data_IF_168749371503
#
_entry.id   IF_168749371503
#
_cell.length_a   1.000
_cell.length_b   1.000
_cell.length_c   1.000
_cell.angle_alpha   90.00
_cell.angle_beta   90.00
_cell.angle_gamma   90.00
#
_symmetry.space_group_name_H-M   'P 1'
#
loop_
_entity.id
_entity.type
_entity.pdbx_description
1 polymer ?
#
# COMPACT_ATOMS: atom_id res chain seq x y z
N UNK A 1 -24.46 -48.39 35.26
CA UNK A 1 -23.41 -49.19 35.70
C UNK A 1 -22.69 -48.59 34.48
N UNK A 2 -21.69 -47.57 34.76
CA UNK A 2 -20.62 -46.72 33.52
C UNK A 2 -20.27 -47.52 32.75
N UNK A 3 -19.89 -47.52 31.79
CA UNK A 3 -18.63 -48.77 31.03
C UNK A 3 -17.48 -48.38 31.34
N UNK A 4 -16.58 -49.60 31.06
CA UNK A 4 -14.92 -48.97 31.18
C UNK A 4 -14.98 -47.46 30.18
N UNK A 5 -15.11 -47.46 29.24
CA UNK A 5 -15.10 -46.42 28.30
C UNK A 5 -15.33 -45.25 28.65
N UNK A 6 -16.44 -45.05 29.78
CA UNK A 6 -17.31 -43.54 30.24
C UNK A 6 -16.34 -43.61 31.25
N UNK A 7 -15.32 -44.54 32.18
CA UNK A 7 -14.77 -43.93 33.20
C UNK A 7 -13.17 -43.65 32.28
N UNK A 8 -12.67 -44.25 31.29
CA UNK A 8 -11.52 -43.81 30.71
C UNK A 8 -12.05 -42.22 30.20
N UNK A 9 -13.15 -41.80 29.91
CA UNK A 9 -13.44 -40.63 29.14
C UNK A 9 -13.27 -39.60 30.45
N UNK A 10 -14.22 -40.08 31.29
CA UNK A 10 -14.16 -39.09 32.60
C UNK A 10 -12.16 -38.93 33.45
N UNK A 11 -11.75 -39.46 33.33
CA UNK A 11 -10.06 -39.59 33.59
C UNK A 11 -9.43 -38.73 32.89
N UNK A 12 -9.41 -39.18 30.86
CA UNK A 12 -8.74 -38.10 30.47
C UNK A 12 -9.26 -36.58 30.73
N UNK A 13 -10.44 -36.42 30.81
CA UNK A 13 -11.18 -34.85 30.88
C UNK A 13 -10.18 -34.49 32.37
N UNK A 14 -10.68 -35.22 33.27
CA UNK A 14 -9.93 -34.52 34.55
C UNK A 14 -8.26 -34.64 34.42
N UNK A 15 -7.42 -35.33 34.04
CA UNK A 15 -5.81 -35.28 33.62
C UNK A 15 -5.91 -33.93 33.20
N UNK A 16 -6.48 -33.68 31.50
CA UNK A 16 -6.84 -32.49 30.95
C UNK A 16 -6.66 -31.72 31.62
N UNK A 17 -7.78 -31.10 32.49
CA UNK A 17 -8.22 -30.35 33.11
C UNK A 17 -6.97 -29.56 34.01
N UNK A 18 -6.03 -30.42 34.78
CA UNK A 18 -5.38 -30.50 35.80
C UNK A 18 -4.27 -30.07 35.07
N UNK A 19 -3.50 -30.74 33.53
CA UNK A 19 -2.82 -30.31 32.77
C UNK A 19 -2.52 -28.56 32.57
N UNK A 20 -3.87 -28.43 31.87
CA UNK A 20 -4.25 -27.06 31.65
C UNK A 20 -4.18 -26.22 32.67
N UNK A 21 -4.42 -26.51 34.17
CA UNK A 21 -4.43 -25.97 35.16
C UNK A 21 -3.00 -25.26 35.73
N UNK A 22 -1.89 -26.63 35.38
CA UNK A 22 -0.53 -26.13 35.76
C UNK A 22 -0.20 -25.15 34.79
N UNK A 23 -0.16 -25.38 33.42
CA UNK A 23 0.25 -24.90 32.53
C UNK A 23 -0.32 -23.04 32.48
N UNK A 24 -1.40 -23.20 33.06
CA UNK A 24 -2.35 -21.20 33.03
C UNK A 24 -1.72 -20.74 34.28
N UNK A 25 -0.81 -21.52 34.97
CA UNK A 25 -0.02 -20.72 36.48
C UNK A 25 1.14 -19.85 35.39
N UNK A 26 1.85 -20.53 34.85
CA UNK A 26 2.98 -20.19 33.77
C UNK A 26 2.64 -19.38 32.34
N UNK A 27 1.21 -18.69 32.14
CA UNK A 27 0.90 -18.41 31.00
C UNK A 27 1.30 -16.95 31.22
N UNK A 28 2.11 -15.98 31.76
CA UNK A 28 2.57 -15.21 31.45
C UNK A 28 3.73 -15.08 30.92
N UNK A 29 4.34 -15.63 31.75
CA UNK A 29 5.92 -16.42 31.31
C UNK A 29 5.85 -16.46 30.04
N UNK A 30 5.14 -17.47 29.76
CA UNK A 30 5.10 -18.24 28.47
C UNK A 30 4.66 -17.02 27.32
N UNK A 31 3.37 -16.89 27.66
CA UNK A 31 3.50 -15.06 26.70
C UNK A 31 4.30 -14.32 26.39
N UNK A 32 5.25 -13.82 27.49
CA UNK A 32 6.52 -13.24 27.58
C UNK A 32 7.93 -13.85 26.41
N UNK A 33 7.65 -14.90 26.75
CA UNK A 33 9.00 -15.56 25.98
C UNK A 33 8.29 -15.73 24.62
N UNK A 34 7.18 -15.98 24.52
CA UNK A 34 6.31 -16.31 22.90
C UNK A 34 6.43 -14.87 22.37
N UNK A 35 6.32 -13.62 23.04
CA UNK A 35 6.31 -12.17 22.60
C UNK A 35 7.81 -11.81 22.32
N UNK A 36 8.62 -12.23 22.76
CA UNK A 36 10.48 -12.08 22.86
C UNK A 36 10.34 -13.02 21.39
N UNK A 37 10.26 -13.80 21.40
CA UNK A 37 10.93 -14.73 20.05
C UNK A 37 10.30 -14.36 18.95
N UNK A 38 8.81 -13.76 18.90
CA UNK A 38 8.08 -13.49 17.73
C UNK A 38 8.38 -12.31 17.47
N UNK A 39 8.95 -11.28 18.14
CA UNK A 39 10.10 -10.02 18.17
C UNK A 39 10.58 -10.09 17.17
N UNK A 40 11.93 -11.40 17.86
CA UNK A 40 13.56 -11.77 17.15
C UNK A 40 12.79 -12.62 15.49
N UNK A 41 12.27 -12.85 15.72
CA UNK A 41 11.52 -13.93 14.84
C UNK A 41 11.53 -12.75 13.45
N UNK A 42 10.53 -11.82 13.85
CA UNK A 42 9.90 -10.83 13.00
C UNK A 42 11.00 -10.06 12.35
N UNK A 43 12.51 -9.58 13.22
CA UNK A 43 13.32 -8.79 12.86
C UNK A 43 14.47 -9.25 12.37
N UNK A 44 14.47 -10.50 12.39
CA UNK A 44 15.97 -11.81 11.70
C UNK A 44 15.21 -12.20 10.21
N UNK A 45 14.06 -12.50 10.11
CA UNK A 45 12.96 -12.43 8.55
C UNK A 45 12.86 -11.38 7.77
N UNK A 46 12.97 -9.93 8.53
CA UNK A 46 13.27 -8.77 7.92
C UNK A 46 14.55 -8.51 7.44
N UNK A 47 15.49 -8.66 8.27
CA UNK A 47 16.93 -8.71 8.02
C UNK A 47 17.35 -9.32 6.87
N UNK A 48 16.54 -10.53 6.68
CA UNK A 48 17.45 -11.93 5.95
C UNK A 48 16.87 -11.37 4.75
N UNK A 49 15.49 -10.95 4.36
CA UNK A 49 14.63 -10.10 3.17
C UNK A 49 15.83 -9.23 2.62
N UNK A 50 15.94 -8.51 3.39
CA UNK A 50 16.90 -7.11 2.69
C UNK A 50 18.21 -7.50 2.54
N UNK A 51 19.11 -8.85 3.27
CA UNK A 51 20.22 -9.00 2.73
C UNK A 51 20.16 -9.32 1.54
N UNK A 52 19.26 -10.31 1.30
CA UNK A 52 19.22 -11.43 0.18
C UNK A 52 18.68 -10.78 -0.97
N UNK A 53 18.05 -9.24 -0.93
CA UNK A 53 17.47 -8.47 -1.88
C UNK A 53 18.12 -7.30 -1.99
N UNK A 54 19.26 -7.21 -1.61
CA UNK A 54 19.97 -5.53 -1.50
C UNK A 54 19.46 -4.63 -1.33
N UNK A 55 18.29 -4.44 -0.10
CA UNK A 55 17.31 -3.49 0.05
C UNK A 55 17.69 -2.47 1.38
N UNK A 56 17.88 -1.11 1.10
CA UNK A 56 18.34 -0.25 2.24
C UNK A 56 17.68 -0.10 3.01
N UNK A 57 18.34 0.67 4.25
CA UNK A 57 17.70 1.14 5.37
C UNK A 57 16.70 2.89 5.18
N UNK A 58 15.83 2.69 4.89
CA UNK A 58 15.21 4.13 4.76
C UNK A 58 15.27 4.92 6.06
N UNK A 59 15.68 6.19 5.86
CA UNK A 59 15.26 7.57 6.83
C UNK A 59 13.85 7.63 7.45
N UNK A 60 13.13 7.23 8.17
CA UNK A 60 11.62 7.52 8.33
C UNK A 60 11.72 8.39 9.69
N UNK A 61 11.36 9.83 9.13
CA UNK A 61 11.41 10.86 10.05
C UNK A 61 9.19 11.53 10.50
N UNK A 62 9.55 12.78 10.78
CA UNK A 62 8.02 13.22 11.20
C UNK A 62 7.85 14.36 9.98
N UNK A 63 8.52 14.21 8.55
CA UNK A 63 8.81 15.03 7.45
C UNK A 63 7.11 14.83 6.93
N UNK A 64 7.40 15.78 6.14
CA UNK A 64 6.23 15.46 5.13
C UNK A 64 6.20 14.44 3.62
N UNK A 65 7.83 14.82 3.53
CA UNK A 65 8.01 14.65 1.81
C UNK A 65 8.47 13.06 2.27
N UNK A 66 7.84 12.33 0.89
CA UNK A 66 8.69 11.44 0.44
C UNK A 66 9.49 10.83 -0.90
N UNK A 67 10.62 10.76 -0.53
CA UNK A 67 11.49 10.68 -1.65
C UNK A 67 11.80 9.73 -1.88
N UNK A 68 12.15 8.87 -2.80
CA UNK A 68 12.80 7.12 -3.06
C UNK A 68 13.34 7.44 -4.57
N UNK A 69 14.64 6.79 -4.69
CA UNK A 69 15.49 7.22 -5.75
C UNK A 69 15.77 5.53 -5.99
N UNK A 70 15.67 5.18 -6.77
CA UNK A 70 16.01 4.01 -7.97
C UNK A 70 14.71 2.82 -7.19
N UNK A 71 13.46 2.58 -6.75
CA UNK A 71 13.04 2.74 -5.99
C UNK A 71 12.15 0.97 -6.87
N UNK A 72 12.26 -0.13 -6.18
CA UNK A 72 11.17 -1.15 -6.82
C UNK A 72 10.64 -1.93 -6.15
N UNK A 73 9.44 -2.45 -7.07
CA UNK A 73 8.64 -3.29 -6.73
C UNK A 73 9.28 -4.69 -6.05
N UNK A 74 8.75 -4.77 -4.76
CA UNK A 74 9.18 -6.17 -4.54
C UNK A 74 8.89 -7.55 -4.57
N UNK A 75 7.17 -7.36 -4.75
CA UNK A 75 6.30 -8.74 -5.51
C UNK A 75 7.09 -8.97 -7.20
N UNK A 76 6.95 -7.87 -7.74
CA UNK A 76 6.98 -7.44 -9.12
C UNK A 76 8.46 -7.85 -9.49
N UNK A 77 9.55 -7.47 -8.81
CA UNK A 77 10.91 -7.67 -9.11
C UNK A 77 11.29 -9.45 -8.55
N UNK A 78 10.48 -10.03 -7.91
CA UNK A 78 10.45 -11.23 -7.07
C UNK A 78 10.03 -11.79 -8.70
N UNK A 79 9.24 -11.91 -9.05
CA UNK A 79 8.16 -12.59 -11.02
C UNK A 79 8.95 -12.61 -11.38
N UNK A 80 9.99 -11.00 -11.81
CA UNK A 80 10.82 -11.21 -13.00
C UNK A 80 12.24 -11.49 -13.03
N UNK A 81 12.60 -11.97 -11.47
CA UNK A 81 13.66 -12.52 -11.63
C UNK A 81 14.96 -10.71 -11.79
N UNK A 82 16.01 -11.14 -10.86
CA UNK A 82 16.94 -10.01 -10.67
C UNK A 82 17.28 -9.42 -12.05
N UNK A 83 17.34 -8.06 -11.53
CA UNK A 83 18.04 -6.96 -12.73
C UNK A 83 17.36 -6.86 -13.78
N UNK A 84 15.63 -7.52 -13.93
CA UNK A 84 14.38 -7.16 -14.71
C UNK A 84 13.87 -5.94 -14.45
N UNK A 85 14.01 -5.74 -13.54
CA UNK A 85 12.80 -4.65 -12.90
C UNK A 85 13.48 -3.00 -13.34
N UNK A 86 12.33 -2.59 -13.76
CA UNK A 86 13.36 -0.80 -14.32
C UNK A 86 12.98 -0.50 -12.56
N UNK A 87 13.86 0.10 -11.94
CA UNK A 87 14.17 1.25 -10.65
C UNK A 87 13.25 2.64 -11.67
N UNK A 88 12.13 3.02 -10.60
CA UNK A 88 11.50 4.53 -10.38
C UNK A 88 11.84 5.04 -9.50
N UNK A 89 11.90 6.69 -9.51
CA UNK A 89 11.71 7.67 -8.53
C UNK A 89 10.76 7.55 -8.21
N UNK A 90 10.37 8.50 -6.80
CA UNK A 90 9.17 8.99 -5.88
C UNK A 90 9.86 10.00 -5.56
N UNK A 91 9.20 11.46 -5.76
CA UNK A 91 9.32 13.12 -5.39
C UNK A 91 7.89 13.25 -5.26
N UNK A 92 7.33 13.24 -3.69
CA UNK A 92 6.33 14.20 -3.44
C UNK A 92 5.97 14.44 -1.79
N UNK A 93 5.55 15.80 -2.34
CA UNK A 93 5.41 16.54 -0.71
C UNK A 93 4.21 17.43 -0.87
N UNK A 94 3.65 17.49 0.77
CA UNK A 94 2.49 18.76 0.78
C UNK A 94 2.74 19.95 0.23
N UNK A 95 4.20 20.36 0.17
CA UNK A 95 4.71 21.69 -0.30
C UNK A 95 4.23 22.17 -1.13
N UNK A 96 4.81 21.61 -2.22
CA UNK A 96 4.73 21.74 -3.55
C UNK A 96 3.75 20.30 -5.00
N UNK A 97 4.33 19.16 -4.74
CA UNK A 97 4.06 18.52 -5.10
C UNK A 97 3.29 17.31 -4.62
N UNK A 98 1.79 17.45 -3.79
CA UNK A 98 1.05 16.92 -3.67
C UNK A 98 0.22 16.06 -4.26
N UNK A 99 -0.46 16.61 -5.27
CA UNK A 99 -0.96 15.36 -6.42
C UNK A 99 -0.23 15.36 -7.05
N UNK A 100 -0.14 14.36 -8.05
CA UNK A 100 0.68 13.72 -8.90
C UNK A 100 -0.30 13.16 -10.07
N UNK A 101 -0.26 13.33 -11.29
CA UNK A 101 -1.01 12.84 -12.32
C UNK A 101 0.02 11.88 -12.80
N UNK A 102 -0.66 11.22 -13.31
CA UNK A 102 0.23 9.73 -13.86
C UNK A 102 -0.28 9.93 -15.38
N UNK A 103 0.28 9.85 -16.45
CA UNK A 103 -0.33 9.44 -17.62
C UNK A 103 0.70 7.93 -18.17
N UNK A 104 0.42 8.05 -19.36
CA UNK A 104 1.40 7.00 -19.79
C UNK A 104 0.28 5.84 -20.91
N UNK A 105 0.85 4.96 -21.67
CA UNK A 105 0.50 3.75 -22.05
C UNK A 105 -0.43 2.71 -21.35
N UNK A 106 -1.46 2.44 -21.91
CA UNK A 106 -1.94 0.93 -21.33
C UNK A 106 -0.77 0.26 -21.46
N UNK A 107 -0.73 -0.77 -19.95
CA UNK A 107 0.64 -1.70 -19.96
C UNK A 107 2.16 -0.90 -19.57
N UNK A 108 2.02 0.46 -19.45
CA UNK A 108 3.06 1.28 -19.42
C UNK A 108 3.58 0.67 -17.97
N UNK A 109 3.00 0.53 -16.96
CA UNK A 109 3.46 0.24 -15.41
C UNK A 109 2.99 1.11 -14.73
N UNK A 110 2.08 1.86 -14.89
CA UNK A 110 1.49 3.09 -14.09
C UNK A 110 0.63 2.38 -12.81
N UNK A 111 -0.02 1.66 -12.80
CA UNK A 111 -0.52 0.87 -11.63
C UNK A 111 0.57 0.03 -10.82
N UNK A 112 1.72 -0.46 -11.70
CA UNK A 112 2.86 -1.16 -10.84
C UNK A 112 3.37 0.17 -9.69
N UNK A 113 3.52 1.40 -10.44
CA UNK A 113 4.30 2.28 -10.34
C UNK A 113 3.42 3.06 -8.82
N UNK A 114 2.30 3.16 -9.02
CA UNK A 114 2.08 3.80 -7.74
C UNK A 114 1.48 3.02 -6.44
N UNK A 115 1.58 1.93 -7.16
CA UNK A 115 1.78 0.59 -5.97
C UNK A 115 2.64 0.17 -4.90
N UNK A 116 3.80 0.38 -6.23
CA UNK A 116 4.98 0.41 -5.55
C UNK A 116 5.55 1.48 -4.33
N UNK A 117 5.18 2.37 -4.64
CA UNK A 117 4.84 3.38 -3.82
C UNK A 117 4.17 3.22 -2.38
N UNK A 118 3.07 2.90 -2.31
CA UNK A 118 2.10 2.46 -1.24
C UNK A 118 3.23 1.25 -0.83
N UNK A 119 3.65 0.52 -1.18
CA UNK A 119 3.68 -0.55 -0.58
C UNK A 119 5.41 -0.65 0.18
N UNK A 120 6.21 0.24 -0.69
CA UNK A 120 7.84 1.00 -0.15
C UNK A 120 7.22 1.58 0.99
N UNK A 121 6.56 2.50 1.28
CA UNK A 121 6.35 3.31 2.07
C UNK A 121 6.08 2.27 3.52
N UNK A 122 5.10 1.70 3.28
CA UNK A 122 4.51 0.45 4.01
C UNK A 122 5.84 -0.22 5.15
N UNK A 123 6.33 -1.07 3.85
CA UNK A 123 7.97 -1.48 4.50
C UNK A 123 8.64 -0.52 5.33
N UNK A 124 8.76 0.41 4.71
CA UNK A 124 9.74 1.59 5.71
C UNK A 124 8.72 1.92 7.21
N UNK A 125 7.67 2.10 7.27
CA UNK A 125 7.11 2.07 8.46
C UNK A 125 7.05 1.01 9.15
N UNK A 126 6.91 -0.18 8.80
CA UNK A 126 7.19 -1.30 9.57
C UNK A 126 8.28 -1.69 10.80
N UNK A 127 9.46 -0.55 10.15
CA UNK A 127 10.61 -1.20 10.74
C UNK A 127 11.80 -1.47 9.48
N UNK A 128 10.99 -2.26 8.25
CA UNK A 128 11.60 -3.29 7.19
C UNK A 128 12.40 -2.06 6.43
N UNK A 129 13.80 -3.05 5.79
CA UNK A 129 14.39 -2.26 4.63
C UNK A 129 13.80 -2.37 3.38
N UNK A 130 14.03 -1.46 2.62
CA UNK A 130 13.00 -1.45 1.30
C UNK A 130 14.23 -1.61 0.15
N UNK A 131 13.66 -1.61 -0.84
CA UNK A 131 13.80 -1.54 -2.41
C UNK A 131 14.28 -0.64 -2.99
N UNK A 132 15.30 0.25 -2.70
CA UNK A 132 15.62 1.50 -2.98
C UNK A 132 16.77 1.58 -3.28
N UNK A 133 17.43 2.79 -3.64
CA UNK A 133 18.98 2.91 -3.41
C UNK A 133 19.41 4.41 -2.48
N UNK A 134 18.49 4.77 -2.29
CA UNK A 134 17.79 6.17 -1.26
C UNK A 134 16.60 6.33 -0.83
N UNK A 135 16.25 6.25 0.52
CA UNK A 135 14.96 6.94 0.91
C UNK A 135 14.93 7.88 1.84
N UNK A 136 13.66 8.74 1.83
CA UNK A 136 13.43 9.28 2.94
C UNK A 136 11.72 9.23 3.26
N UNK A 137 11.17 9.09 4.40
CA UNK A 137 10.22 8.70 4.38
C UNK A 137 9.35 8.98 5.53
N UNK A 138 8.33 10.36 5.18
CA UNK A 138 7.80 10.86 5.88
C UNK A 138 6.43 10.16 6.68
N UNK A 139 5.80 10.00 8.51
CA UNK A 139 5.34 9.07 8.47
C UNK A 139 3.93 9.50 7.88
N UNK A 140 3.45 8.51 7.40
CA UNK A 140 2.00 8.13 6.91
C UNK A 140 1.05 7.48 7.68
N UNK A 141 -0.32 8.15 8.44
CA UNK A 141 -0.69 8.02 9.17
C UNK A 141 -2.00 6.91 8.48
N UNK A 142 -2.09 6.97 7.18
CA UNK A 142 -2.75 6.33 6.14
C UNK A 142 -2.31 5.97 4.87
N UNK A 143 -2.68 4.80 4.39
CA UNK A 143 -2.56 4.60 3.16
C UNK A 143 -3.74 4.13 2.48
N UNK A 144 -4.42 4.57 1.15
CA UNK A 144 -5.48 4.47 0.82
C UNK A 144 -5.22 4.21 -0.26
N UNK A 145 -5.87 2.90 -0.64
CA UNK A 145 -5.64 2.51 -2.32
C UNK A 145 -7.02 2.28 -3.03
N UNK A 146 -6.82 2.67 -4.25
CA UNK A 146 -8.18 2.67 -4.95
C UNK A 146 -7.65 2.14 -6.06
N UNK A 147 -7.65 0.74 -6.29
CA UNK A 147 -6.82 0.03 -7.29
C UNK A 147 -7.83 -0.68 -8.25
N UNK A 148 -7.54 -0.57 -9.70
CA UNK A 148 -9.03 -0.64 -10.77
C UNK A 148 -9.23 -2.16 -10.04
N UNK A 149 -10.75 -2.23 -10.72
CA UNK A 149 -11.99 -3.26 -10.77
C UNK A 149 -11.06 -4.53 -10.75
N UNK A 150 -10.87 -5.45 -9.88
CA UNK A 150 -11.35 -6.96 -9.77
C UNK A 150 -12.76 -6.83 -10.04
N UNK A 151 -13.54 -7.55 -11.46
CA UNK A 151 -14.85 -7.55 -11.47
C UNK A 151 -15.28 -8.63 -10.30
N UNK A 152 -15.63 -8.68 -9.48
CA UNK A 152 -16.55 -9.24 -8.32
C UNK A 152 -18.04 -9.49 -8.93
N UNK A 153 -18.41 -9.93 -10.02
CA UNK A 153 -19.56 -10.47 -10.34
C UNK A 153 -20.80 -11.51 -9.60
N UNK A 154 -20.31 -11.75 -8.43
CA UNK A 154 -21.14 -12.22 -7.40
C UNK A 154 -21.69 -11.35 -6.49
N UNK A 155 -21.27 -9.93 -6.43
CA UNK A 155 -21.91 -9.59 -4.90
C UNK A 155 -23.10 -8.36 -5.98
N UNK A 156 -23.46 -8.28 -7.20
CA UNK A 156 -24.16 -8.00 -8.17
C UNK A 156 -24.78 -6.42 -7.67
N UNK A 157 -23.13 -5.64 -7.17
CA UNK A 157 -23.29 -4.39 -7.07
C UNK A 157 -22.37 -3.82 -8.20
N UNK A 158 -23.03 -2.76 -8.85
CA UNK A 158 -22.28 -2.15 -10.17
C UNK A 158 -20.63 -1.58 -9.64
N UNK A 159 -19.96 -2.08 -10.30
CA UNK A 159 -18.76 -1.62 -10.25
C UNK A 159 -18.24 -0.50 -9.74
N UNK A 160 -18.94 0.75 -10.67
CA UNK A 160 -18.90 1.92 -10.64
C UNK A 160 -19.40 2.26 -9.34
N UNK A 161 -20.66 2.00 -8.45
CA UNK A 161 -20.75 1.87 -7.12
C UNK A 161 -19.70 1.91 -6.12
N UNK A 162 -19.26 0.60 -5.82
CA UNK A 162 -18.06 0.38 -5.22
C UNK A 162 -17.42 1.48 -5.53
N UNK A 163 -16.77 1.50 -6.60
CA UNK A 163 -16.05 2.92 -6.83
C UNK A 163 -16.03 4.29 -6.52
N UNK A 164 -17.33 4.09 -6.80
CA UNK A 164 -17.88 5.65 -5.98
C UNK A 164 -17.88 5.64 -4.05
N UNK A 165 -17.93 4.87 -3.70
CA UNK A 165 -18.10 4.71 -2.08
C UNK A 165 -16.84 4.40 -1.51
N UNK A 166 -15.70 3.90 -1.91
CA UNK A 166 -14.29 4.05 -1.86
C UNK A 166 -13.72 5.03 -1.71
N UNK A 167 -13.93 6.04 -3.09
CA UNK A 167 -13.55 6.77 -3.22
C UNK A 167 -14.12 8.43 -2.24
N UNK A 168 -15.47 8.20 -2.28
CA UNK A 168 -15.97 9.41 -0.98
C UNK A 168 -15.23 8.61 0.48
N UNK A 169 -15.22 7.07 0.95
CA UNK A 169 -14.24 6.90 1.95
C UNK A 169 -13.15 7.47 2.12
N UNK A 170 -12.07 7.47 1.34
CA UNK A 170 -10.86 8.50 0.68
C UNK A 170 -11.30 9.76 1.55
N UNK A 171 -12.13 10.77 0.36
CA UNK A 171 -12.05 11.83 0.70
C UNK A 171 -13.04 12.44 2.57
N UNK A 172 -13.21 11.39 2.77
CA UNK A 172 -14.06 11.53 3.94
C UNK A 172 -12.82 11.01 5.17
N UNK A 173 -11.98 10.80 5.21
CA UNK A 173 -11.44 9.72 6.42
C UNK A 173 -9.40 10.39 6.09
N UNK A 174 -8.93 10.45 4.93
CA UNK A 174 -7.68 11.07 4.61
C UNK A 174 -7.81 12.37 5.71
N UNK A 175 -6.17 12.38 5.98
CA UNK A 175 -5.86 13.85 6.64
C UNK A 175 -4.61 14.33 5.25
N UNK A 176 -3.95 15.41 6.28
CA UNK A 176 -2.71 15.57 5.31
C UNK A 176 -1.37 15.21 5.03
N UNK A 177 -1.35 13.83 5.92
CA UNK A 177 -0.20 13.41 6.48
C UNK A 177 -0.97 11.69 5.71
N UNK A 178 -1.72 11.61 5.21
CA UNK A 178 -2.26 10.26 4.17
C UNK A 178 -1.44 10.55 2.73
N UNK A 179 -1.64 9.09 2.58
CA UNK A 179 -1.21 8.35 1.17
C UNK A 179 -2.05 7.84 0.36
N UNK A 180 -3.00 8.73 -0.83
CA UNK A 180 -3.79 8.41 -1.72
C UNK A 180 -3.28 7.54 -2.93
N UNK A 181 -3.55 6.69 -3.15
CA UNK A 181 -3.23 6.05 -4.61
C UNK A 181 -4.43 5.57 -5.28
N UNK A 182 -4.38 6.16 -6.19
CA UNK A 182 -6.04 6.54 -6.96
C UNK A 182 -5.93 5.63 -8.24
N UNK A 183 -5.93 4.70 -8.97
CA UNK A 183 -5.83 4.01 -10.50
C UNK A 183 -7.28 4.38 -11.12
N UNK A 184 -7.23 4.83 -12.11
CA UNK A 184 -8.09 4.89 -12.97
C UNK A 184 -9.39 4.86 -12.63
N UNK A 185 -9.90 6.46 -11.43
CA UNK A 185 -10.86 6.43 -11.51
C UNK A 185 -12.14 6.95 -12.57
N UNK A 186 -13.30 6.84 -12.41
CA UNK A 186 -14.57 7.09 -13.46
C UNK A 186 -14.30 6.30 -14.41
N UNK A 187 -13.69 5.51 -14.40
CA UNK A 187 -13.48 4.19 -16.15
C UNK A 187 -14.81 3.47 -16.07
N UNK A 188 -15.62 3.22 -14.72
CA UNK A 188 -16.78 2.69 -14.40
C UNK A 188 -18.09 3.77 -15.32
N UNK A 189 -18.08 4.89 -15.68
CA UNK A 189 -19.09 5.27 -16.66
C UNK A 189 -18.72 6.13 -17.63
N UNK A 190 -19.60 7.01 -18.30
CA UNK A 190 -19.48 7.57 -19.75
C UNK A 190 -18.22 8.73 -19.33
N UNK A 191 -17.24 9.13 -20.86
CA UNK A 191 -16.23 8.52 -20.89
C UNK A 191 -16.16 10.67 -20.06
N UNK A 192 -16.99 11.85 -20.56
CA UNK A 192 -17.04 12.78 -19.80
C UNK A 192 -17.46 13.00 -18.38
N UNK A 193 -18.42 11.97 -18.21
CA UNK A 193 -19.01 11.65 -16.68
C UNK A 193 -17.78 11.16 -15.85
N UNK A 194 -17.35 10.55 -16.23
CA UNK A 194 -15.72 9.58 -15.76
C UNK A 194 -14.73 10.55 -15.24
N UNK A 195 -14.18 11.74 -16.67
CA UNK A 195 -13.43 12.73 -16.86
C UNK A 195 -13.83 14.05 -15.02
N UNK A 196 -15.09 14.45 -15.58
CA UNK A 196 -15.78 15.27 -14.42
C UNK A 196 -15.46 14.62 -12.97
N UNK A 197 -15.50 13.51 -12.60
CA UNK A 197 -15.74 12.80 -11.58
C UNK A 197 -13.89 12.83 -10.67
N UNK A 198 -12.78 12.17 -11.92
CA UNK A 198 -11.83 12.37 -11.80
C UNK A 198 -10.90 13.31 -11.49
N UNK A 199 -11.32 14.48 -12.50
CA UNK A 199 -11.12 16.38 -11.57
C UNK A 199 -11.49 16.38 -10.37
N UNK A 200 -12.97 16.10 -10.55
CA UNK A 200 -13.41 17.18 -9.35
C UNK A 200 -12.83 16.09 -7.43
N UNK A 201 -12.23 14.83 -7.93
CA UNK A 201 -11.64 14.04 -7.00
C UNK A 201 -10.55 14.92 -6.36
N UNK A 202 -9.60 15.02 -8.02
CA UNK A 202 -8.42 15.81 -7.86
C UNK A 202 -8.31 17.20 -7.21
N UNK A 203 -9.61 18.02 -7.86
CA UNK A 203 -9.08 19.56 -7.04
C UNK A 203 -9.88 19.69 -5.51
N UNK A 204 -10.62 18.64 -5.22
CA UNK A 204 -11.36 18.22 -3.70
C UNK A 204 -10.03 18.05 -2.98
N UNK A 205 -8.76 16.70 -3.21
CA UNK A 205 -8.11 16.70 -2.42
C UNK A 205 -6.99 17.80 -2.41
N UNK A 206 -6.99 17.76 -3.25
CA UNK A 206 -5.79 19.42 -3.51
C UNK A 206 -6.03 21.07 -2.52
N UNK A 207 -7.75 21.47 -2.83
CA UNK A 207 -8.08 22.61 -2.31
C UNK A 207 -8.80 21.83 -0.76
N UNK A 208 -8.40 21.34 -0.06
CA UNK A 208 -9.61 21.02 1.36
C UNK A 208 -8.74 21.35 1.83
N UNK A 209 -8.68 22.29 2.93
CA UNK A 209 -7.74 22.24 4.20
C UNK A 209 -7.40 20.90 5.11
N UNK A 210 -8.52 20.49 4.73
CA UNK A 210 -8.83 19.44 5.91
C UNK A 210 -8.11 17.88 5.36
N UNK A 211 -8.02 17.92 3.62
CA UNK A 211 -7.69 16.65 3.16
C UNK A 211 -6.18 16.83 2.87
N UNK A 212 -5.82 17.37 1.86
CA UNK A 212 -4.29 17.71 1.63
C UNK A 212 -3.82 16.39 1.80
N UNK A 213 -3.64 15.49 1.32
CA UNK A 213 -2.84 14.07 1.32
C UNK A 213 -2.19 14.19 0.23
N UNK A 214 -1.51 13.74 0.36
CA UNK A 214 -0.50 13.43 -0.56
C UNK A 214 -0.81 12.05 -1.82
N UNK A 215 -1.22 12.36 -3.38
CA UNK A 215 -2.03 11.94 -3.83
C UNK A 215 -1.00 11.11 -5.18
N UNK A 216 -1.34 10.15 -5.68
CA UNK A 216 -0.40 9.53 -6.97
C UNK A 216 -1.99 9.12 -7.80
N UNK A 217 -2.05 9.68 -8.90
CA UNK A 217 -3.06 9.57 -9.58
C UNK A 217 -3.24 9.41 -11.18
N UNK A 218 -2.90 7.85 -11.09
CA UNK A 218 -2.99 7.30 -12.33
C UNK A 218 -4.10 7.23 -13.02
N UNK A 219 -4.33 7.97 -14.51
CA UNK A 219 -5.29 8.23 -15.41
C UNK A 219 -4.90 8.05 -16.66
N UNK A 220 -5.96 7.32 -17.54
CA UNK A 220 -6.46 7.60 -19.05
C UNK A 220 -6.54 8.71 -19.88
N UNK A 221 -7.03 9.62 -18.84
CA UNK A 221 -7.72 11.33 -19.12
C UNK A 221 -6.24 11.78 -19.22
N UNK A 222 -5.91 12.14 -20.69
CA UNK A 222 -4.95 12.75 -21.10
C UNK A 222 -5.82 14.50 -20.62
N UNK A 223 -7.11 14.94 -20.62
CA UNK A 223 -7.01 16.07 -19.57
C UNK A 223 -6.84 16.70 -18.57
N UNK A 224 -6.51 15.60 -17.85
CA UNK A 224 -6.44 15.76 -16.22
C UNK A 224 -4.99 16.60 -16.23
N UNK A 225 -3.67 16.33 -17.18
CA UNK A 225 -2.58 17.11 -17.44
C UNK A 225 -3.19 18.47 -16.93
N UNK A 226 -3.63 19.12 -17.43
CA UNK A 226 -4.17 20.45 -17.42
C UNK A 226 -4.35 20.88 -16.08
N UNK A 227 -4.47 20.29 -14.88
CA UNK A 227 -4.43 20.16 -13.50
C UNK A 227 -3.30 20.84 -12.95
N UNK A 228 -2.31 20.65 -13.52
CA UNK A 228 -0.48 20.70 -13.07
C UNK A 228 -0.55 22.37 -13.45
N UNK A 229 -1.29 22.57 -14.26
CA UNK A 229 -1.14 24.37 -15.05
C UNK A 229 -2.32 25.50 -14.47
N UNK A 230 -3.21 24.71 -13.61
CA UNK A 230 -4.65 25.15 -12.59
C UNK A 230 -4.08 25.14 -11.02
N UNK A 231 -3.43 23.84 -10.59
CA UNK A 231 -2.81 24.01 -9.27
C UNK A 231 -1.59 23.63 -8.90
N UNK A 232 -1.30 24.64 -7.82
CA UNK A 232 -0.20 24.74 -7.46
C UNK A 232 0.67 23.83 -7.28
N UNK A 233 0.22 22.59 -6.62
CA UNK A 233 0.89 21.80 -5.91
C UNK A 233 0.49 20.68 -6.56
N UNK A 234 -0.33 20.74 -7.96
CA UNK A 234 -0.18 19.37 -8.73
C UNK A 234 1.05 19.44 -10.16
N UNK A 235 1.31 17.98 -9.98
CA UNK A 235 2.09 18.24 -11.12
C UNK A 235 2.09 16.69 -12.17
N UNK A 236 2.94 16.57 -13.33
CA UNK A 236 2.32 15.90 -14.44
C UNK A 236 3.69 14.85 -14.29
N UNK A 237 3.12 13.50 -14.44
CA UNK A 237 4.20 12.47 -14.29
C UNK A 237 3.99 11.28 -15.95
N UNK A 238 4.99 11.30 -16.57
CA UNK A 238 4.49 10.07 -17.99
C UNK A 238 5.53 9.21 -17.30
N UNK A 239 4.66 8.08 -17.66
CA UNK A 239 5.08 6.62 -17.65
C UNK A 239 5.61 6.26 -19.31
N UNK A 240 7.24 5.95 -19.28
CA UNK A 240 7.16 5.57 -20.73
C UNK A 240 7.79 4.11 -20.80
N UNK A 241 7.53 3.62 -21.68
CA UNK A 241 8.11 1.81 -21.58
C UNK A 241 9.51 2.48 -22.61
N UNK A 242 10.44 1.80 -22.03
CA UNK A 242 11.65 1.01 -22.18
C UNK A 242 11.63 0.47 -23.45
N UNK A 243 11.55 0.67 -24.88
CA UNK A 243 11.80 -0.72 -25.67
C UNK A 243 13.20 -0.67 -25.84
N UNK A 244 13.22 -2.27 -25.24
CA UNK A 244 14.58 -2.69 -25.77
C UNK A 244 14.77 -2.97 -27.33
N UNK A 245 15.91 -2.30 -27.80
CA UNK A 245 15.62 -2.17 -29.22
C UNK A 245 16.81 -3.64 -29.44
N UNK A 246 15.45 -4.61 -29.72
CA UNK A 246 16.45 -6.61 -29.98
C UNK A 246 16.83 -6.01 -31.21
N UNK A 247 18.77 -6.34 -31.08
CA UNK A 247 19.26 -6.78 -32.22
C UNK A 247 19.12 -8.20 -32.61
#
# INVERSE_FOLDING_TARGET
>A
ILTARDRISELEREIFRRVCAEVAVQSDRIMETAKAIGTLDSLVSMSQAAIDNDWIQPVVDDGTDLQIENGRHPVVEASLGPGRFVPNDLDISNADRQVVIITGPNMSGKSTYIRQAAVLVLLAQIGSFIPASTARVGVIDRIFTRAGLTDDISGGQSTFMVEMVETASILNQATARSLAVLDEIGRGTSTYDGLAIARSVAEHIHNSPKLGCKTLFATHYHEMTQLADQLPRAHNLRVSVAEESGD
#
